data_IF_373983977987
#
_entry.id   IF_373983977987
#
_cell.length_a   1.000
_cell.length_b   1.000
_cell.length_c   1.000
_cell.angle_alpha   90.00
_cell.angle_beta   90.00
_cell.angle_gamma   90.00
#
_symmetry.space_group_name_H-M   'P 1'
#
loop_
_entity.id
_entity.type
_entity.pdbx_description
1 polymer ?
#
# COMPACT_ATOMS: atom_id res chain seq x y z
N UNK A 1 -21.12 15.54 14.72
CA UNK A 1 -21.91 14.07 15.02
C UNK A 1 -21.79 13.43 16.16
N UNK A 2 -22.99 12.89 16.96
CA UNK A 2 -23.24 12.31 17.89
C UNK A 2 -22.73 10.85 18.17
N UNK A 3 -21.61 10.43 18.73
CA UNK A 3 -20.45 9.54 19.25
C UNK A 3 -21.87 8.17 19.15
N UNK A 4 -21.51 7.14 18.23
CA UNK A 4 -22.72 5.94 18.41
C UNK A 4 -22.12 5.10 20.22
N UNK A 5 -21.38 5.07 20.40
CA UNK A 5 -20.72 4.95 21.87
C UNK A 5 -21.46 5.88 22.91
N UNK A 6 -21.87 7.02 22.94
CA UNK A 6 -22.73 8.24 23.36
C UNK A 6 -23.83 7.88 23.71
N UNK A 7 -24.34 7.37 22.09
CA UNK A 7 -25.75 7.17 22.40
C UNK A 7 -25.95 5.94 22.98
N UNK A 8 -25.22 4.89 22.82
CA UNK A 8 -25.46 3.23 23.27
C UNK A 8 -24.53 2.99 24.80
N UNK A 9 -24.32 3.84 25.83
CA UNK A 9 -23.13 3.20 26.65
C UNK A 9 -23.56 2.07 27.54
N UNK A 10 -24.48 2.01 27.52
CA UNK A 10 -24.60 0.65 28.28
C UNK A 10 -26.03 -0.63 28.03
N UNK A 11 -26.11 -0.06 26.80
CA UNK A 11 -27.61 -0.98 26.06
C UNK A 11 -26.86 -2.53 25.83
N UNK A 12 -28.11 -3.50 26.34
CA UNK A 12 -27.84 -5.14 25.80
C UNK A 12 -28.49 -5.35 24.90
N UNK A 13 -29.86 -4.75 24.37
CA UNK A 13 -30.91 -4.81 23.92
C UNK A 13 -31.10 -3.64 22.76
N UNK A 14 -31.10 -3.68 21.29
CA UNK A 14 -31.06 -2.56 20.68
C UNK A 14 -32.19 -2.65 19.26
N UNK A 15 -33.19 -2.35 19.70
CA UNK A 15 -34.46 -2.03 18.43
C UNK A 15 -34.49 -1.45 17.12
N UNK A 16 -34.08 -1.54 16.37
CA UNK A 16 -34.01 -0.10 15.09
C UNK A 16 -34.91 -1.08 14.27
N UNK A 17 -36.28 -1.96 14.75
CA UNK A 17 -37.20 -2.12 13.25
C UNK A 17 -37.95 -1.29 12.73
N UNK A 18 -38.43 -1.72 11.99
CA UNK A 18 -39.16 -0.05 10.95
C UNK A 18 -40.52 -0.11 11.56
N UNK A 19 -41.09 -1.01 12.30
CA UNK A 19 -42.84 -1.57 12.76
C UNK A 19 -43.26 -0.64 14.21
N UNK A 20 -42.22 -0.05 14.91
CA UNK A 20 -42.46 0.16 16.38
C UNK A 20 -41.48 1.56 16.84
N UNK A 21 -41.47 2.81 15.49
CA UNK A 21 -40.12 3.74 16.59
C UNK A 21 -41.17 5.24 15.80
N UNK A 22 -41.98 5.51 16.61
CA UNK A 22 -42.59 6.57 17.55
C UNK A 22 -41.10 7.41 17.90
N UNK A 23 -40.26 5.99 19.03
CA UNK A 23 -39.31 6.53 19.36
C UNK A 23 -38.31 5.20 19.48
N UNK A 24 -36.92 5.50 18.82
CA UNK A 24 -35.80 4.38 19.64
C UNK A 24 -35.73 3.94 20.38
N UNK A 25 -35.93 3.05 20.76
CA UNK A 25 -35.66 2.54 22.29
C UNK A 25 -34.88 1.84 23.01
N UNK A 26 -33.81 2.37 23.84
CA UNK A 26 -32.85 1.80 24.12
C UNK A 26 -33.42 1.30 25.59
N UNK A 27 -32.97 -0.33 25.97
CA UNK A 27 -33.09 -0.92 27.15
C UNK A 27 -32.41 -1.26 28.01
N UNK A 28 -31.95 -0.83 29.37
CA UNK A 28 -30.70 -0.95 29.57
C UNK A 28 -30.83 -2.01 31.18
N UNK A 29 -30.29 -2.97 31.36
CA UNK A 29 -30.39 -3.99 32.02
C UNK A 29 -29.53 -3.24 33.37
N UNK A 30 -29.80 -2.81 34.41
CA UNK A 30 -28.72 -2.66 35.35
C UNK A 30 -29.33 -3.48 37.21
N UNK A 31 -28.14 -4.18 37.27
CA UNK A 31 -27.78 -5.22 38.16
C UNK A 31 -28.45 -4.00 39.48
N UNK A 32 -29.31 -3.90 40.19
CA UNK A 32 -28.72 -2.86 41.19
C UNK A 32 -29.05 -3.93 42.26
N UNK A 33 -28.12 -4.02 43.30
CA UNK A 33 -27.87 -4.78 44.70
C UNK A 33 -29.36 -4.36 45.51
N UNK A 34 -30.23 -5.25 46.04
CA UNK A 34 -31.45 -5.52 46.72
C UNK A 34 -32.72 -5.06 45.42
N UNK A 35 -33.05 -6.42 45.55
CA UNK A 35 -34.57 -6.61 44.88
C UNK A 35 -34.62 -6.24 43.72
N UNK A 36 -35.37 -7.85 42.91
CA UNK A 36 -36.20 -7.91 41.63
C UNK A 36 -35.21 -7.08 40.14
N UNK A 37 -35.19 -8.44 39.09
CA UNK A 37 -34.31 -7.30 37.80
C UNK A 37 -35.74 -6.20 37.32
N UNK A 38 -35.24 -5.42 37.76
CA UNK A 38 -36.24 -4.37 37.24
C UNK A 38 -35.63 -3.40 36.15
N UNK A 39 -36.34 -3.96 34.99
CA UNK A 39 -35.79 -3.31 33.20
C UNK A 39 -36.11 -1.73 33.48
N UNK A 40 -35.06 -1.29 33.50
CA UNK A 40 -35.10 0.04 32.94
C UNK A 40 -34.91 0.40 31.65
N UNK A 41 -36.22 1.48 31.00
CA UNK A 41 -36.40 1.58 29.69
C UNK A 41 -35.61 3.74 29.98
N UNK A 42 -34.29 3.14 29.43
CA UNK A 42 -33.89 4.74 28.92
C UNK A 42 -34.17 4.66 27.68
N UNK A 43 -35.20 6.07 27.33
CA UNK A 43 -35.60 6.54 26.13
C UNK A 43 -34.71 7.89 25.55
N UNK A 44 -33.71 7.26 25.19
CA UNK A 44 -33.06 7.81 24.01
C UNK A 44 -33.80 8.75 22.55
N UNK A 45 -34.72 9.53 22.73
CA UNK A 45 -35.57 9.60 21.35
C UNK A 45 -34.89 10.17 20.31
N UNK A 46 -34.47 9.35 19.32
CA UNK A 46 -34.23 9.28 18.00
C UNK A 46 -35.85 9.04 17.03
N UNK A 47 -36.50 10.43 16.63
CA UNK A 47 -37.66 9.51 15.87
C UNK A 47 -37.13 9.70 15.00
N UNK A 48 -37.03 8.22 13.94
CA UNK A 48 -36.64 8.01 12.59
C UNK A 48 -37.79 7.31 12.00
N UNK A 49 -38.21 8.35 11.36
CA UNK A 49 -39.57 7.64 10.22
C UNK A 49 -39.11 6.73 9.35
N UNK A 50 -40.17 6.04 9.02
CA UNK A 50 -40.11 4.85 8.36
C UNK A 50 -39.81 5.32 6.50
N UNK A 51 -38.99 5.95 6.61
CA UNK A 51 -39.32 7.47 5.20
C UNK A 51 -37.88 7.33 4.13
N UNK A 52 -37.78 7.16 2.88
CA UNK A 52 -36.37 6.87 2.12
C UNK A 52 -35.18 7.61 2.98
N UNK A 53 -35.18 8.76 3.95
CA UNK A 53 -34.39 9.30 4.58
C UNK A 53 -33.96 7.80 6.00
N UNK A 54 -34.41 6.98 6.37
CA UNK A 54 -33.80 6.03 7.55
C UNK A 54 -33.11 4.54 6.79
N UNK A 55 -33.07 4.55 5.52
CA UNK A 55 -31.87 3.47 5.21
C UNK A 55 -30.85 3.76 5.46
N UNK A 56 -30.24 5.36 4.77
CA UNK A 56 -29.31 5.77 4.56
C UNK A 56 -29.12 6.24 6.02
N UNK A 57 -29.59 6.97 7.18
CA UNK A 57 -28.94 7.07 8.43
C UNK A 57 -29.00 5.38 9.37
N UNK A 58 -29.69 4.39 9.21
CA UNK A 58 -29.07 3.29 9.37
C UNK A 58 -28.18 2.76 9.06
N UNK A 59 -27.54 2.98 7.62
CA UNK A 59 -27.02 2.50 7.21
C UNK A 59 -25.49 3.26 7.61
N UNK A 60 -25.51 4.72 7.85
CA UNK A 60 -24.53 5.15 8.41
C UNK A 60 -24.23 4.92 10.10
N UNK A 61 -25.21 4.43 10.79
CA UNK A 61 -25.23 4.19 11.85
C UNK A 61 -24.69 2.71 11.81
N UNK A 62 -24.95 1.97 11.16
CA UNK A 62 -24.22 0.39 10.93
C UNK A 62 -22.63 0.51 10.76
N UNK A 63 -22.37 1.03 9.78
CA UNK A 63 -21.11 1.90 9.19
C UNK A 63 -20.36 2.57 9.63
N UNK A 64 -20.70 3.20 10.84
CA UNK A 64 -19.40 3.45 11.79
C UNK A 64 -18.65 2.66 12.75
N UNK A 65 -17.62 3.23 12.90
CA UNK A 65 -16.86 2.05 13.67
C UNK A 65 -16.72 1.79 14.74
N UNK A 66 -17.79 2.52 15.64
CA UNK A 66 -18.41 2.63 17.25
C UNK A 66 -19.27 1.41 17.36
N UNK A 67 -20.25 1.47 16.05
CA UNK A 67 -21.10 0.23 16.11
C UNK A 67 -20.59 -1.29 16.60
N UNK A 68 -19.85 -1.34 15.85
CA UNK A 68 -19.41 -2.62 15.66
C UNK A 68 -18.54 -3.16 17.05
N UNK A 69 -17.97 -2.25 17.83
CA UNK A 69 -17.51 -1.75 18.81
C UNK A 69 -17.93 -2.47 19.88
N UNK A 70 -19.19 -2.13 19.77
CA UNK A 70 -20.56 -2.54 21.23
C UNK A 70 -20.75 -3.65 21.45
N UNK A 71 -19.50 -4.13 21.72
CA UNK A 71 -19.42 -5.83 22.51
C UNK A 71 -20.22 -6.15 23.53
N UNK A 72 -20.67 -5.32 24.13
CA UNK A 72 -22.01 -5.44 25.00
C UNK A 72 -23.48 -5.79 24.68
N UNK A 73 -23.52 -5.68 23.22
CA UNK A 73 -24.86 -6.07 22.85
C UNK A 73 -25.51 -7.14 22.71
N UNK A 74 -26.58 -7.97 23.59
CA UNK A 74 -27.19 -9.24 23.21
C UNK A 74 -27.92 -9.83 22.19
N UNK A 75 -28.67 -8.16 22.07
CA UNK A 75 -30.09 -8.27 20.93
C UNK A 75 -29.99 -7.18 20.63
N UNK A 76 -30.22 -7.73 18.90
CA UNK A 76 -30.50 -6.48 17.77
C UNK A 76 -31.12 -6.85 17.18
N UNK A 77 -32.60 -6.02 16.47
CA UNK A 77 -33.68 -6.04 15.89
C UNK A 77 -33.10 -5.05 14.91
N UNK A 78 -33.24 -5.64 13.59
CA UNK A 78 -33.18 -4.96 12.66
C UNK A 78 -34.48 -5.02 11.42
N UNK A 79 -35.14 -5.83 12.13
CA UNK A 79 -36.18 -6.16 11.22
C UNK A 79 -37.25 -5.27 10.62
N UNK A 80 -37.63 -5.73 9.06
CA UNK A 80 -38.87 -4.60 8.45
C UNK A 80 -37.73 -3.44 7.61
N UNK A 81 -36.40 -3.15 7.61
CA UNK A 81 -36.12 -2.39 7.22
C UNK A 81 -35.62 -2.37 5.40
N UNK A 82 -34.74 -1.98 4.54
CA UNK A 82 -34.11 -1.88 3.32
C UNK A 82 -32.94 -2.16 3.38
N UNK A 83 -32.20 -3.10 3.96
CA UNK A 83 -30.94 -3.67 4.26
C UNK A 83 -30.46 -3.94 3.35
N UNK A 84 -29.51 -3.21 2.70
CA UNK A 84 -28.90 -4.45 1.52
C UNK A 84 -27.71 -5.42 1.41
N UNK A 85 -26.94 -4.80 2.78
CA UNK A 85 -25.57 -5.26 2.85
C UNK A 85 -25.92 -5.05 4.66
N UNK A 86 -24.83 -6.12 5.27
CA UNK A 86 -24.42 -5.88 6.51
C UNK A 86 -22.95 -5.73 6.62
N UNK A 87 -22.05 -4.43 7.91
CA UNK A 87 -20.42 -4.21 7.77
C UNK A 87 -20.06 -5.19 7.46
N UNK A 88 -18.44 -5.66 7.57
CA UNK A 88 -17.93 -6.98 7.71
C UNK A 88 -17.81 -7.11 8.83
N UNK A 89 -17.31 -5.55 9.94
CA UNK A 89 -17.16 -5.68 11.26
C UNK A 89 -18.44 -6.34 12.03
N UNK A 90 -19.39 -6.47 11.64
CA UNK A 90 -20.75 -6.82 12.24
C UNK A 90 -20.16 -8.36 13.12
N UNK A 91 -19.13 -8.79 12.91
CA UNK A 91 -18.91 -10.30 13.48
C UNK A 91 -18.13 -9.58 14.74
N UNK A 92 -17.97 -8.54 15.24
CA UNK A 92 -17.02 -8.25 16.14
C UNK A 92 -18.10 -7.98 17.25
N UNK A 93 -19.55 -8.21 17.25
CA UNK A 93 -20.13 -8.24 18.28
C UNK A 93 -19.93 -9.70 19.16
N UNK A 94 -19.27 -10.04 19.63
CA UNK A 94 -19.26 -11.04 20.09
C UNK A 94 -20.13 -11.82 21.30
N UNK A 95 -20.93 -11.14 22.29
CA UNK A 95 -21.64 -11.05 23.02
C UNK A 95 -23.55 -11.47 22.47
N UNK A 96 -23.35 -11.07 20.62
CA UNK A 96 -24.90 -10.87 19.95
C UNK A 96 -25.43 -12.41 20.39
N UNK A 97 -26.34 -12.67 21.01
CA UNK A 97 -27.33 -13.87 21.03
C UNK A 97 -28.29 -14.12 20.25
N UNK A 98 -29.33 -12.86 19.69
CA UNK A 98 -30.34 -12.54 18.91
C UNK A 98 -30.01 -11.28 18.16
N UNK A 99 -30.52 -11.96 16.65
CA UNK A 99 -30.42 -10.88 15.52
C UNK A 99 -31.60 -11.20 14.65
N UNK A 100 -32.18 -10.35 14.72
CA UNK A 100 -33.71 -9.99 13.52
C UNK A 100 -33.19 -8.85 12.67
N UNK A 101 -33.27 -10.03 11.24
CA UNK A 101 -33.01 -9.23 9.85
C UNK A 101 -34.36 -9.38 9.12
N UNK A 102 -34.98 -9.95 9.63
CA UNK A 102 -36.78 -10.09 8.91
C UNK A 102 -36.85 -9.15 7.65
N UNK A 103 -37.49 -9.53 6.68
CA UNK A 103 -38.13 -8.60 5.49
C UNK A 103 -36.81 -6.98 5.43
N UNK A 104 -35.80 -7.04 5.18
CA UNK A 104 -34.99 -6.61 4.46
C UNK A 104 -34.86 -6.99 3.11
N UNK A 105 -33.40 -6.36 2.35
CA UNK A 105 -33.13 -6.73 0.91
C UNK A 105 -31.79 -7.02 0.57
N UNK A 106 -31.23 -8.37 2.15
CA UNK A 106 -30.47 -8.60 1.90
C UNK A 106 -30.12 -9.80 0.79
N UNK A 107 -28.72 -9.70 0.39
CA UNK A 107 -28.38 -10.61 -0.80
C UNK A 107 -26.97 -11.67 -0.13
N UNK A 108 -26.82 -11.32 0.83
CA UNK A 108 -25.53 -12.18 1.39
C UNK A 108 -25.31 -11.79 2.49
N UNK A 109 -24.80 -12.37 3.76
CA UNK A 109 -23.97 -12.13 4.70
C UNK A 109 -22.41 -11.87 4.72
N UNK A 110 -21.43 -10.78 5.51
CA UNK A 110 -20.02 -10.61 5.18
C UNK A 110 -19.34 -11.93 5.71
N UNK A 111 -18.57 -12.04 5.26
CA UNK A 111 -17.64 -13.05 5.72
C UNK A 111 -17.39 -13.27 7.15
N UNK A 112 -17.20 -12.33 8.12
CA UNK A 112 -16.62 -12.10 8.96
C UNK A 112 -18.18 -12.28 10.41
N UNK A 113 -19.61 -12.97 9.83
CA UNK A 113 -20.59 -13.17 10.14
C UNK A 113 -20.50 -14.67 11.00
N UNK A 114 -19.25 -15.38 10.46
CA UNK A 114 -18.84 -16.28 11.62
C UNK A 114 -18.22 -16.46 12.76
N UNK A 115 -17.99 -15.02 13.01
CA UNK A 115 -17.41 -14.34 14.31
C UNK A 115 -18.37 -14.77 15.34
N UNK A 116 -19.69 -14.07 14.97
CA UNK A 116 -21.00 -14.14 16.02
C UNK A 116 -21.01 -15.60 16.81
N UNK A 117 -20.29 -15.74 17.32
CA UNK A 117 -19.85 -17.39 18.43
C UNK A 117 -20.69 -17.39 19.27
N UNK A 118 -21.49 -16.56 19.78
CA UNK A 118 -22.63 -16.36 20.83
C UNK A 118 -24.16 -16.32 19.99
N UNK A 119 -24.10 -16.40 19.24
CA UNK A 119 -25.46 -16.18 18.18
C UNK A 119 -26.20 -17.24 18.36
N UNK A 120 -27.63 -17.19 18.89
CA UNK A 120 -28.57 -18.56 19.00
C UNK A 120 -29.51 -18.25 18.11
N UNK A 121 -30.05 -16.69 18.25
CA UNK A 121 -31.66 -16.90 16.96
C UNK A 121 -30.94 -15.96 15.84
N UNK A 122 -31.81 -15.85 14.70
CA UNK A 122 -31.46 -15.56 13.58
C UNK A 122 -32.93 -15.69 12.86
N UNK A 123 -33.10 -14.66 12.32
CA UNK A 123 -34.19 -14.37 11.57
C UNK A 123 -33.52 -13.82 9.97
N UNK A 124 -33.70 -13.98 8.59
CA UNK A 124 -33.12 -13.78 7.57
C UNK A 124 -34.62 -13.94 6.42
N UNK A 125 -35.72 -14.22 6.93
CA UNK A 125 -36.68 -14.45 6.28
C UNK A 125 -37.65 -13.53 5.24
N UNK A 126 -37.77 -13.11 4.22
CA UNK A 126 -38.02 -12.10 3.29
C UNK A 126 -37.04 -11.51 2.81
N UNK A 127 -36.21 -12.05 2.64
CA UNK A 127 -34.87 -11.47 2.22
C UNK A 127 -34.94 -12.40 0.70
N UNK A 128 -34.00 -11.07 -0.63
CA UNK A 128 -33.56 -12.08 -1.54
C UNK A 128 -32.43 -12.84 -0.99
N UNK A 129 -32.05 -14.03 -0.52
CA UNK A 129 -30.65 -14.43 -0.39
C UNK A 129 -30.35 -15.28 -1.44
N UNK A 130 -29.21 -15.07 -1.53
CA UNK A 130 -28.44 -15.92 -2.55
C UNK A 130 -29.14 -17.72 -2.34
N UNK A 131 -29.04 -18.38 -3.54
CA UNK A 131 -29.62 -19.43 -3.21
C UNK A 131 -29.18 -20.41 -2.38
N UNK A 132 -27.95 -20.34 -2.24
CA UNK A 132 -27.03 -21.61 -1.12
C UNK A 132 -27.07 -21.13 0.26
N UNK A 133 -26.97 -20.02 0.70
CA UNK A 133 -26.90 -18.96 1.78
C UNK A 133 -28.54 -19.38 2.17
N UNK A 134 -29.71 -19.03 1.76
CA UNK A 134 -31.05 -19.38 1.96
C UNK A 134 -31.63 -20.66 2.14
N UNK A 135 -30.70 -21.41 1.25
CA UNK A 135 -30.73 -23.07 1.80
C UNK A 135 -30.22 -23.62 3.46
N UNK A 136 -29.26 -22.20 3.26
CA UNK A 136 -28.66 -22.86 5.27
C UNK A 136 -29.10 -22.36 5.91
N UNK A 137 -30.01 -21.19 5.49
CA UNK A 137 -30.39 -20.53 6.99
C UNK A 137 -32.35 -21.47 6.77
N UNK A 138 -32.72 -21.52 6.02
CA UNK A 138 -34.08 -22.34 5.88
C UNK A 138 -35.32 -21.56 6.56
N UNK A 139 -35.89 -22.30 6.95
CA UNK A 139 -37.46 -21.35 7.58
C UNK A 139 -37.48 -21.55 8.82
N UNK A 140 -37.77 -20.33 9.32
CA UNK A 140 -37.89 -19.72 10.79
C UNK A 140 -39.34 -19.25 11.31
N UNK A 141 -40.47 -20.70 11.38
CA UNK A 141 -41.38 -19.89 11.47
C UNK A 141 -41.76 -20.57 13.28
N UNK A 142 -40.88 -20.54 14.17
CA UNK A 142 -41.05 -20.76 15.34
C UNK A 142 -39.31 -20.68 16.01
N UNK A 143 -39.17 -20.57 17.33
CA UNK A 143 -37.94 -20.08 17.77
C UNK A 143 -37.49 -21.30 17.90
N UNK A 144 -37.52 -22.29 17.72
CA UNK A 144 -36.68 -23.85 17.20
C UNK A 144 -36.63 -23.63 16.23
N UNK A 145 -36.85 -23.41 15.22
CA UNK A 145 -36.23 -23.28 13.55
C UNK A 145 -35.39 -21.83 13.46
N UNK A 146 -35.90 -20.97 14.04
CA UNK A 146 -35.13 -20.14 14.41
C UNK A 146 -33.26 -20.08 14.82
N UNK A 147 -33.26 -20.83 15.65
CA UNK A 147 -31.84 -21.24 16.47
C UNK A 147 -30.99 -22.17 15.40
N UNK A 148 -31.98 -22.91 14.90
CA UNK A 148 -31.58 -23.71 13.98
C UNK A 148 -30.60 -23.22 12.70
N UNK A 149 -31.65 -22.16 12.05
CA UNK A 149 -30.85 -21.37 11.25
C UNK A 149 -29.87 -20.19 11.56
N UNK A 150 -29.41 -19.84 12.70
CA UNK A 150 -28.27 -19.46 13.47
C UNK A 150 -27.11 -20.28 13.34
N UNK A 151 -27.52 -21.11 13.98
CA UNK A 151 -26.33 -22.51 13.78
C UNK A 151 -25.95 -22.78 12.48
N UNK A 152 -26.84 -23.27 11.49
CA UNK A 152 -26.68 -23.65 9.94
C UNK A 152 -25.88 -22.75 9.41
N UNK A 153 -26.44 -21.58 9.34
CA UNK A 153 -25.82 -19.81 8.54
C UNK A 153 -24.25 -19.81 8.95
N UNK A 154 -23.70 -19.62 10.56
CA UNK A 154 -22.74 -19.73 11.42
C UNK A 154 -22.06 -20.72 10.69
N UNK A 155 -22.19 -21.92 10.46
CA UNK A 155 -21.40 -22.91 9.84
C UNK A 155 -21.66 -22.86 8.54
N UNK A 156 -21.97 -22.65 7.66
CA UNK A 156 -21.57 -22.19 6.63
C UNK A 156 -21.22 -20.90 6.43
N UNK A 157 -21.55 -20.17 6.44
CA UNK A 157 -20.13 -18.55 6.93
C UNK A 157 -18.80 -19.10 7.51
N UNK A 158 -18.54 -20.04 8.51
CA UNK A 158 -17.58 -20.73 8.63
C UNK A 158 -16.27 -21.41 7.35
N UNK A 159 -17.51 -21.97 6.76
CA UNK A 159 -16.64 -22.65 5.33
C UNK A 159 -16.51 -22.10 4.58
N UNK A 160 -17.43 -20.85 4.20
CA UNK A 160 -16.52 -19.97 3.18
C UNK A 160 -15.58 -18.66 3.51
N UNK A 161 -15.32 -18.51 4.86
CA UNK A 161 -14.67 -18.15 5.36
C UNK A 161 -12.97 -18.60 5.61
N UNK A 162 -13.11 -19.99 5.70
CA UNK A 162 -12.36 -20.84 5.40
C UNK A 162 -11.78 -20.97 4.25
N UNK A 163 -12.31 -21.09 3.51
CA UNK A 163 -12.41 -21.25 1.70
C UNK A 163 -11.40 -19.74 1.23
N UNK A 164 -12.40 -18.87 1.33
CA UNK A 164 -11.70 -17.40 1.17
C UNK A 164 -10.06 -17.50 1.97
N UNK A 165 -10.36 -18.04 3.23
CA UNK A 165 -8.66 -17.46 3.72
C UNK A 165 -7.31 -18.06 3.05
N UNK A 166 -8.05 -19.61 2.77
CA UNK A 166 -6.98 -20.55 1.92
C UNK A 166 -6.75 -20.44 0.22
N UNK A 167 -7.70 -19.30 -0.07
CA UNK A 167 -7.35 -18.89 -1.32
C UNK A 167 -6.36 -17.83 -1.67
N UNK A 168 -6.56 -16.28 -0.14
CA UNK A 168 -5.65 -15.73 -0.35
C UNK A 168 -4.12 -16.31 0.14
N UNK A 169 -3.94 -17.09 1.16
CA UNK A 169 -3.04 -17.24 1.06
C UNK A 169 -2.21 -18.09 0.06
N UNK A 170 -2.78 -18.86 -0.84
CA UNK A 170 -1.90 -20.04 -2.31
C UNK A 170 -2.43 -18.28 -3.14
N UNK A 171 -3.03 -17.70 -3.24
CA UNK A 171 -2.65 -16.51 -4.17
C UNK A 171 -1.53 -15.69 -3.63
N UNK A 172 -1.05 -15.34 -2.12
CA UNK A 172 0.23 -15.20 -2.02
C UNK A 172 1.59 -16.03 -1.72
N UNK A 173 1.17 -16.88 -1.63
CA UNK A 173 2.28 -18.28 -2.12
C UNK A 173 2.85 -18.17 -3.50
N UNK A 174 1.65 -17.84 -4.67
CA UNK A 174 1.91 -17.78 -6.14
C UNK A 174 2.88 -16.48 -6.56
N UNK A 175 2.60 -15.63 -5.56
CA UNK A 175 3.08 -14.23 -5.96
C UNK A 175 4.63 -14.29 -5.13
N UNK A 176 4.69 -14.38 -4.16
CA UNK A 176 6.06 -14.38 -3.64
C UNK A 176 6.72 -15.50 -4.25
N UNK A 177 6.09 -16.86 -4.80
CA UNK A 177 7.22 -17.74 -6.45
C UNK A 177 7.24 -16.92 -7.09
N UNK A 178 6.49 -16.18 -7.70
CA UNK A 178 6.71 -15.44 -8.82
C UNK A 178 7.88 -14.23 -8.67
N UNK A 179 7.71 -13.68 -7.68
CA UNK A 179 9.40 -12.93 -7.19
C UNK A 179 10.34 -13.14 -6.78
N UNK A 180 10.07 -14.46 -6.33
CA UNK A 180 11.21 -15.32 -6.03
C UNK A 180 12.29 -15.83 -7.88
N UNK A 181 11.49 -16.21 -8.31
CA UNK A 181 11.06 -16.48 -10.17
C UNK A 181 12.04 -14.88 -11.11
N UNK A 182 11.04 -14.02 -10.44
CA UNK A 182 11.85 -12.56 -10.94
C UNK A 182 13.56 -12.50 -10.26
N UNK A 183 13.79 -12.25 -9.35
CA UNK A 183 14.68 -12.07 -8.44
C UNK A 183 15.59 -13.33 -9.34
N UNK A 184 15.64 -14.44 -9.39
CA UNK A 184 16.22 -15.33 -9.59
C UNK A 184 16.83 -15.04 -11.02
N UNK A 185 15.68 -14.35 -12.05
CA UNK A 185 16.04 -14.25 -13.43
C UNK A 185 16.87 -12.90 -13.01
N UNK A 186 16.97 -12.16 -12.63
CA UNK A 186 17.63 -10.95 -12.97
C UNK A 186 19.24 -11.07 -12.02
N UNK A 187 19.07 -11.68 -10.98
CA UNK A 187 20.42 -12.20 -10.55
C UNK A 187 21.30 -12.45 -11.66
N UNK A 188 20.68 -14.29 -12.49
CA UNK A 188 21.27 -14.59 -13.73
C UNK A 188 21.91 -13.44 -14.82
N UNK A 189 21.22 -12.42 -14.94
CA UNK A 189 21.06 -11.65 -15.87
C UNK A 189 22.39 -10.82 -15.37
N UNK A 190 22.11 -10.43 -14.16
CA UNK A 190 23.53 -9.40 -13.85
C UNK A 190 24.64 -10.29 -13.45
N UNK A 191 24.78 -11.84 -13.27
CA UNK A 191 25.91 -12.72 -13.44
C UNK A 191 26.06 -12.83 -14.89
N UNK A 192 25.67 -12.85 -15.95
CA UNK A 192 25.43 -13.14 -17.03
C UNK A 192 26.38 -11.58 -17.82
N UNK A 193 26.01 -10.48 -17.49
CA UNK A 193 26.57 -8.93 -17.45
C UNK A 193 27.84 -9.18 -17.06
N UNK A 194 28.33 -9.79 -15.62
CA UNK A 194 29.44 -9.39 -15.37
C UNK A 194 30.37 -10.06 -16.01
N UNK A 195 29.87 -11.37 -15.98
CA UNK A 195 30.98 -11.95 -17.05
C UNK A 195 31.03 -11.50 -18.33
N UNK A 196 30.25 -11.39 -18.99
CA UNK A 196 30.46 -10.68 -20.32
C UNK A 196 31.51 -9.05 -20.03
N UNK A 197 31.34 -8.21 -19.11
CA UNK A 197 32.28 -7.07 -18.83
C UNK A 197 33.69 -8.03 -18.83
N UNK A 198 33.98 -8.79 -17.75
CA UNK A 198 34.93 -9.05 -17.54
C UNK A 198 35.62 -9.91 -18.91
N UNK A 199 35.06 -10.62 -19.84
CA UNK A 199 35.97 -10.98 -20.90
C UNK A 199 36.03 -10.26 -21.66
N UNK A 200 35.38 -8.92 -22.34
CA UNK A 200 35.75 -8.06 -22.87
C UNK A 200 36.94 -7.29 -22.40
N UNK A 201 37.04 -6.98 -20.79
CA UNK A 201 38.39 -6.28 -19.80
C UNK A 201 39.86 -7.47 -20.28
N UNK A 202 39.25 -8.90 -20.59
CA UNK A 202 40.30 -9.30 -20.73
C UNK A 202 40.79 -9.22 -21.64
N UNK A 203 40.19 -9.28 -23.51
CA UNK A 203 40.30 -9.80 -24.67
C UNK A 203 40.96 -8.17 -25.04
N UNK A 204 40.19 -7.08 -23.96
CA UNK A 204 41.16 -5.69 -24.36
C UNK A 204 42.26 -5.53 -23.49
N UNK A 205 42.56 -6.30 -22.49
CA UNK A 205 44.09 -6.55 -21.93
C UNK A 205 45.28 -7.76 -23.15
N UNK A 206 44.84 -8.30 -23.65
CA UNK A 206 45.53 -9.13 -24.24
C UNK A 206 45.63 -8.28 -25.59
N UNK A 207 44.55 -7.40 -26.21
CA UNK A 207 44.62 -7.01 -27.33
C UNK A 207 46.00 -6.08 -27.13
N UNK A 208 46.19 -5.42 -25.72
CA UNK A 208 46.95 -4.20 -25.94
C UNK A 208 48.34 -4.75 -25.63
N UNK A 209 48.51 -6.14 -25.16
CA UNK A 209 50.32 -6.55 -24.94
C UNK A 209 50.20 -7.20 -25.97
N UNK A 210 49.04 -7.64 -27.23
CA UNK A 210 49.65 -7.84 -28.87
C UNK A 210 50.37 -6.95 -29.39
N UNK A 211 49.68 -6.18 -29.41
CA UNK A 211 49.95 -4.35 -29.90
C UNK A 211 51.43 -3.90 -29.39
N UNK A 212 51.66 -3.91 -27.85
CA UNK A 212 52.77 -3.75 -27.30
C UNK A 212 53.92 -4.52 -28.21
N UNK A 213 53.83 -5.59 -28.02
CA UNK A 213 54.94 -6.70 -28.43
C UNK A 213 54.92 -6.31 -29.97
N UNK A 214 54.05 -6.47 -30.30
CA UNK A 214 54.08 -5.81 -32.42
C UNK A 214 55.23 -4.36 -32.61
N UNK A 215 54.47 -3.32 -31.70
CA UNK A 215 55.20 -1.86 -31.46
C UNK A 215 57.04 -2.66 -31.33
N UNK A 216 56.88 -3.24 -30.04
CA UNK A 216 58.82 -3.28 -30.08
C UNK A 216 59.04 -4.29 -31.10
N UNK A 217 58.74 -5.17 -32.10
CA UNK A 217 59.20 -5.80 -32.97
C UNK A 217 59.55 -5.05 -34.05
N UNK A 218 59.11 -4.03 -34.39
CA UNK A 218 58.68 -3.27 -35.59
C UNK A 218 59.82 -2.21 -34.84
N UNK A 219 60.09 -1.58 -33.86
CA UNK A 219 60.87 -0.75 -33.32
C UNK A 219 62.37 -1.15 -33.28
N UNK A 220 62.75 -2.73 -32.91
CA UNK A 220 63.50 -3.59 -33.13
C UNK A 220 63.91 -3.70 -34.39
N UNK A 221 63.32 -4.28 -35.59
CA UNK A 221 63.32 -3.88 -36.95
C UNK A 221 63.98 -2.68 -37.94
N UNK A 222 63.40 -1.77 -36.95
CA UNK A 222 63.67 -0.43 -37.45
C UNK A 222 65.21 -0.10 -37.05
N UNK A 223 65.49 -0.30 -35.74
CA UNK A 223 66.91 -0.35 -35.11
C UNK A 223 68.08 -1.18 -36.01
N UNK A 224 67.21 -2.20 -36.29
CA UNK A 224 68.45 -3.37 -37.30
C UNK A 224 68.51 -2.68 -38.49
N UNK A 225 67.55 -1.98 -39.20
CA UNK A 225 67.59 -1.35 -40.86
C UNK A 225 68.45 -0.14 -40.58
N UNK A 226 68.43 0.34 -39.50
CA UNK A 226 68.81 2.11 -39.32
C UNK A 226 70.72 1.13 -38.95
N UNK A 227 70.89 0.23 -38.00
CA UNK A 227 72.46 -0.26 -38.50
C UNK A 227 72.71 -0.52 -39.91
N UNK A 228 71.96 -1.55 -40.55
CA UNK A 228 72.03 -1.25 -42.24
C UNK A 228 72.52 -0.08 -42.47
N UNK A 229 71.57 0.88 -42.40
CA UNK A 229 72.10 1.94 -43.34
C UNK A 229 73.03 2.91 -42.68
N UNK A 230 73.33 2.69 -41.32
CA UNK A 230 74.72 3.34 -40.79
C UNK A 230 75.85 2.60 -41.06
N UNK A 231 75.73 1.45 -41.26
CA UNK A 231 76.87 1.01 -41.85
C UNK A 231 76.93 1.09 -43.60
N UNK A 232 75.69 1.68 -44.33
CA UNK A 232 76.27 2.44 -45.64
C UNK A 232 76.69 3.52 -45.44
N UNK A 233 76.09 4.05 -44.73
CA UNK A 233 76.06 5.51 -44.00
C UNK A 233 77.90 6.04 -43.69
N UNK A 234 78.77 5.16 -42.71
CA UNK A 234 80.27 5.24 -42.48
C UNK A 234 80.87 5.26 -43.92
N UNK A 235 80.42 5.01 -45.24
CA UNK A 235 81.10 5.47 -46.37
C UNK A 235 80.75 7.23 -46.82
N UNK A 236 80.97 7.87 -45.84
CA UNK A 236 80.30 9.17 -46.33
C UNK A 236 80.28 10.43 -45.46
N UNK A 237 80.80 11.56 -45.35
CA UNK A 237 81.62 12.41 -45.04
C UNK A 237 80.61 13.82 -44.50
N UNK A 238 81.60 14.24 -43.11
CA UNK A 238 81.57 15.58 -42.92
C UNK A 238 80.77 16.47 -42.61
N UNK A 239 80.80 17.56 -41.86
CA UNK A 239 80.31 19.07 -41.83
C UNK A 239 79.33 19.61 -41.10
N UNK A 240 79.62 20.46 -39.68
CA UNK A 240 78.79 22.19 -40.30
C UNK A 240 77.42 22.10 -38.78
N UNK A 241 78.36 22.78 -38.11
CA UNK A 241 77.48 24.05 -37.47
C UNK A 241 76.90 24.36 -36.72
N UNK A 242 76.90 24.75 -35.64
CA UNK A 242 76.12 26.09 -34.71
C UNK A 242 74.99 25.93 -34.34
N UNK A 243 74.83 26.59 -32.79
CA UNK A 243 73.90 27.05 -31.85
C UNK A 243 72.36 27.13 -30.95
N UNK A 244 72.21 27.42 -30.06
CA UNK A 244 71.56 27.30 -28.58
C UNK A 244 69.93 27.66 -28.84
N UNK A 245 69.13 27.03 -28.00
CA UNK A 245 68.16 28.06 -27.00
C UNK A 245 66.78 26.93 -26.49
N UNK A 246 66.97 27.22 -25.05
CA UNK A 246 65.88 26.68 -24.39
C UNK A 246 64.33 26.88 -24.16
N UNK A 247 63.59 26.38 -23.71
CA UNK A 247 62.31 26.57 -23.02
C UNK A 247 61.31 26.55 -23.24
N UNK A 248 60.12 25.74 -22.06
CA UNK A 248 58.96 24.85 -22.28
C UNK A 248 58.26 25.68 -22.01
N UNK A 249 56.23 25.41 -21.88
CA UNK A 249 55.42 25.11 -22.79
C UNK A 249 54.45 26.63 -22.52
N UNK A 250 53.19 27.00 -23.17
CA UNK A 250 52.00 27.15 -22.85
C UNK A 250 51.20 26.83 -24.03
N UNK A 251 50.01 26.35 -22.30
CA UNK A 251 48.73 26.12 -22.63
C UNK A 251 48.05 27.26 -23.13
N UNK A 252 46.38 27.17 -23.81
CA UNK A 252 45.49 28.14 -24.38
C UNK A 252 44.35 26.98 -23.06
N UNK A 253 44.00 28.29 -22.92
CA UNK A 253 42.59 27.99 -21.47
C UNK A 253 41.76 27.86 -22.51
N UNK A 254 40.42 26.94 -21.41
CA UNK A 254 39.14 26.85 -21.41
C UNK A 254 38.01 27.08 -21.97
N UNK A 255 37.59 26.22 -22.69
CA UNK A 255 36.17 26.22 -23.62
C UNK A 255 35.23 25.44 -22.63
N UNK A 256 35.62 24.45 -21.53
CA UNK A 256 35.07 24.00 -20.63
C UNK A 256 34.48 24.53 -19.95
N UNK A 257 34.79 26.17 -18.88
CA UNK A 257 33.66 26.57 -18.11
C UNK A 257 32.83 27.06 -18.68
N UNK A 258 32.69 27.36 -19.67
CA UNK A 258 31.15 28.20 -19.99
C UNK A 258 30.19 26.89 -20.46
N UNK A 259 30.45 25.95 -21.32
CA UNK A 259 29.40 24.89 -21.35
C UNK A 259 28.94 24.35 -19.75
N UNK A 260 30.19 24.18 -19.13
CA UNK A 260 29.58 23.84 -17.62
C UNK A 260 28.69 24.78 -17.10
N UNK A 261 28.79 26.06 -16.97
CA UNK A 261 28.39 27.18 -16.77
C UNK A 261 27.29 27.06 -17.03
N UNK A 262 26.19 27.07 -18.51
CA UNK A 262 25.32 26.66 -19.27
C UNK A 262 24.58 25.26 -18.56
N UNK A 263 25.12 23.99 -18.37
CA UNK A 263 25.27 23.14 -17.92
C UNK A 263 24.69 23.09 -17.13
N UNK A 264 25.06 23.80 -15.82
CA UNK A 264 24.33 23.88 -14.19
C UNK A 264 23.27 24.98 -14.07
N UNK A 265 23.51 26.33 -15.15
CA UNK A 265 21.90 26.69 -15.04
C UNK A 265 21.20 26.52 -15.92
N UNK A 266 21.16 25.61 -16.76
CA UNK A 266 20.15 24.69 -17.47
C UNK A 266 19.38 23.33 -16.71
N UNK A 267 20.46 22.77 -15.44
CA UNK A 267 20.05 21.89 -14.11
C UNK A 267 19.26 22.53 -13.17
N UNK A 268 19.58 24.25 -12.82
CA UNK A 268 18.95 24.52 -11.68
C UNK A 268 17.72 25.08 -12.23
N UNK A 269 17.86 25.81 -13.43
CA UNK A 269 16.10 25.73 -14.30
C UNK A 269 15.58 25.00 -14.31
N UNK A 270 15.45 23.53 -14.32
CA UNK A 270 14.56 22.70 -14.14
C UNK A 270 14.42 22.11 -12.72
N UNK A 271 15.38 22.26 -11.84
CA UNK A 271 15.15 21.83 -10.21
C UNK A 271 13.94 22.80 -10.11
N UNK A 272 14.24 24.20 -10.20
CA UNK A 272 13.21 24.98 -9.88
C UNK A 272 11.66 25.02 -10.74
N UNK A 273 11.86 24.69 -11.80
CA UNK A 273 10.92 23.86 -12.13
C UNK A 273 9.62 23.20 -11.57
N UNK A 274 10.55 21.98 -11.60
CA UNK A 274 10.04 21.02 -10.44
C UNK A 274 9.84 21.13 -9.68
N UNK A 275 10.19 22.16 -8.65
CA UNK A 275 9.78 22.75 -7.25
C UNK A 275 9.07 23.52 -7.41
N UNK A 276 8.62 24.23 -8.38
CA UNK A 276 7.24 24.54 -8.64
C UNK A 276 6.06 23.86 -9.07
N UNK A 277 6.39 23.04 -10.03
CA UNK A 277 4.97 22.49 -9.70
C UNK A 277 4.40 21.58 -8.65
N UNK A 278 5.80 20.77 -8.28
CA UNK A 278 5.37 20.25 -6.21
C UNK A 278 4.90 21.47 -5.98
N UNK A 279 5.04 22.26 -5.53
CA UNK A 279 4.73 23.29 -4.52
C UNK A 279 2.62 23.35 -5.03
N UNK A 280 3.02 23.82 -6.34
CA UNK A 280 1.55 24.07 -6.86
C UNK A 280 0.76 22.62 -6.63
N UNK A 281 1.00 21.59 -6.66
CA UNK A 281 0.72 20.02 -6.89
C UNK A 281 -0.11 19.48 -5.19
N UNK A 282 0.95 20.85 -4.42
CA UNK A 282 0.87 20.40 -2.48
C UNK A 282 -0.08 21.59 -2.40
N UNK A 283 -0.11 22.82 -2.70
CA UNK A 283 -0.71 23.82 -2.43
C UNK A 283 -2.31 24.22 -2.34
N UNK A 284 -2.39 23.57 -4.06
CA UNK A 284 -4.09 23.50 -4.07
C UNK A 284 -4.36 22.47 -4.19
N UNK A 285 -5.82 22.32 -4.15
CA UNK A 285 -7.30 21.41 -3.82
C UNK A 285 -6.75 20.54 -5.27
N UNK A 286 -5.91 20.29 -5.63
CA UNK A 286 -5.77 19.65 -7.05
C UNK A 286 -5.17 18.22 -6.87
N UNK A 287 -5.24 17.91 -5.94
CA UNK A 287 -4.63 16.42 -5.09
C UNK A 287 -5.19 15.35 -5.43
N UNK A 288 -6.50 15.15 -6.30
CA UNK A 288 -6.98 14.36 -6.76
C UNK A 288 -7.47 13.72 -8.26
N UNK A 289 -6.20 14.87 -9.16
CA UNK A 289 -6.69 14.81 -10.30
C UNK A 289 -5.50 13.57 -10.76
N UNK A 290 -5.73 12.99 -12.03
CA UNK A 290 -4.90 12.10 -12.71
C UNK A 290 -3.63 12.30 -12.91
N UNK A 291 -2.98 13.74 -12.72
CA UNK A 291 -1.71 14.19 -13.27
C UNK A 291 -0.91 14.12 -11.90
N UNK A 292 -1.66 14.78 -10.90
CA UNK A 292 -0.48 14.75 -9.43
C UNK A 292 -0.20 13.69 -8.99
N UNK A 293 -0.99 12.46 -9.29
CA UNK A 293 -0.93 11.12 -8.62
C UNK A 293 0.30 10.37 -8.77
N UNK A 294 1.24 10.36 -9.62
CA UNK A 294 2.30 9.44 -9.80
C UNK A 294 3.43 10.19 -9.28
N UNK A 295 3.17 11.60 -9.38
CA UNK A 295 4.25 12.79 -9.05
C UNK A 295 4.40 12.68 -7.24
N UNK A 296 3.10 12.49 -6.87
CA UNK A 296 2.93 12.70 -5.31
C UNK A 296 3.30 11.03 -4.60
N UNK A 297 3.98 9.90 -5.30
CA UNK A 297 4.48 8.69 -5.33
C UNK A 297 5.27 8.51 -5.50
N UNK A 298 6.31 9.06 -6.97
CA UNK A 298 7.55 9.57 -6.49
C UNK A 298 8.23 10.27 -5.14
N UNK A 299 7.89 11.29 -5.31
CA UNK A 299 7.75 12.20 -3.93
C UNK A 299 8.16 11.80 -2.84
N UNK A 300 7.07 10.85 -2.49
CA UNK A 300 6.89 10.41 -0.83
C UNK A 300 8.17 9.09 -1.04
N UNK A 301 8.27 8.77 -2.08
CA UNK A 301 9.60 7.41 -2.31
C UNK A 301 10.99 8.42 -1.88
N UNK A 302 11.20 9.57 -2.70
CA UNK A 302 12.48 10.23 -2.31
C UNK A 302 12.34 10.82 -1.52
N UNK A 303 11.38 11.85 -0.64
CA UNK A 303 11.66 11.80 1.10
C UNK A 303 12.36 10.74 1.90
N UNK A 304 11.31 9.60 1.53
CA UNK A 304 11.62 8.03 2.35
C UNK A 304 12.98 7.63 2.30
N UNK A 305 13.48 8.34 0.77
CA UNK A 305 14.83 7.99 0.93
C UNK A 305 15.97 8.93 0.95
N UNK A 306 15.72 10.22 1.33
CA UNK A 306 15.95 11.27 1.53
C UNK A 306 16.51 11.32 2.99
N UNK A 307 15.18 11.15 3.65
CA UNK A 307 15.11 10.93 5.30
C UNK A 307 16.17 9.43 5.79
N UNK A 308 16.80 8.33 5.06
CA UNK A 308 17.56 7.59 5.34
C UNK A 308 18.60 8.01 5.06
N UNK A 309 18.98 9.37 4.57
CA UNK A 309 20.45 9.80 4.87
C UNK A 309 21.08 10.00 6.07
N UNK A 310 22.01 10.06 7.29
CA UNK A 310 22.57 10.32 8.63
C UNK A 310 22.43 12.15 8.12
N UNK A 311 23.02 11.87 6.84
CA UNK A 311 23.54 13.73 6.68
C UNK A 311 22.35 14.81 6.95
N UNK A 312 20.89 14.08 6.20
CA UNK A 312 19.92 14.57 6.13
C UNK A 312 19.36 14.64 7.65
N UNK A 313 19.14 13.77 8.43
CA UNK A 313 18.85 13.20 9.99
C UNK A 313 19.59 14.61 10.76
N UNK A 314 20.76 14.92 10.32
CA UNK A 314 21.61 16.11 11.08
C UNK A 314 20.95 16.80 11.00
N UNK A 315 20.34 17.81 9.61
CA UNK A 315 20.30 19.26 9.74
C UNK A 315 19.01 18.98 9.85
N UNK A 316 18.14 18.31 9.45
CA UNK A 316 16.76 18.18 10.15
C UNK A 316 16.36 18.54 11.65
N UNK A 317 17.22 17.73 12.55
CA UNK A 317 17.91 18.10 14.10
C UNK A 317 18.16 19.32 14.49
N UNK A 318 18.98 19.77 13.61
CA UNK A 318 19.81 21.06 13.72
C UNK A 318 18.69 22.29 13.65
N UNK A 319 17.88 22.05 12.58
CA UNK A 319 17.14 23.31 11.88
C UNK A 319 15.48 23.01 13.03
N UNK A 320 15.27 22.01 13.55
CA UNK A 320 14.43 22.09 14.81
C UNK A 320 14.80 22.13 16.10
N UNK A 321 16.28 22.49 16.18
CA UNK A 321 16.91 22.71 17.80
C UNK A 321 16.84 24.97 17.51
N UNK A 322 16.80 25.03 16.41
CA UNK A 322 16.61 26.55 16.41
C UNK A 322 15.31 26.96 15.84
N UNK A 323 13.88 25.94 16.12
CA UNK A 323 12.74 26.25 16.40
C UNK A 323 12.48 26.80 17.63
N UNK A 324 12.77 26.29 18.65
CA UNK A 324 12.46 26.11 19.79
C UNK A 324 13.60 27.28 20.35
#
# INVERSE_FOLDING_TARGET
MISVQAAFPKATVLDLSCNNLTALTVSTTVKTKKTKKKQIRDQIRFAVICSFFNVLVLFLLLYQPEFCSLTHLIKIDLSKNQLVCLPEEIGQLGNLQHLDLYNNKLKKLPVGFSQLKSLKWLDLKDNPLEPTLAKAAGDCLDEKQCKQCASRVLQHMKVLQEEAEKEREHRLLKERELEKKKEAKQREKEAREKEAQKKKKAEEKERKRKEYQAQMATSASQKQQKKKKEKKKKAAQNQGKKTASECVPKAKRSICSLFFSLLLKLLLLLIVGAASVIAVCQLTELRKEAFCVPLNVHFEETVRWAQGLEVVQQVIQKMSDLRT
#
